data_IF_777180467089
#
_entry.id   IF_777180467089
#
_cell.length_a   1.000
_cell.length_b   1.000
_cell.length_c   1.000
_cell.angle_alpha   90.00
_cell.angle_beta   90.00
_cell.angle_gamma   90.00
#
_symmetry.space_group_name_H-M   'P 1'
#
loop_
_entity.id
_entity.type
_entity.pdbx_description
1 polymer ?
#
# COMPACT_ATOMS: atom_id res chain seq x y z
N UNK A 1 30.32 13.27 -26.57
CA UNK A 1 29.68 13.62 -25.48
C UNK A 1 30.39 13.17 -24.03
N UNK A 2 30.42 14.06 -22.75
CA UNK A 2 30.56 13.38 -21.40
C UNK A 2 29.57 11.83 -21.04
N UNK A 3 28.69 12.03 -21.64
CA UNK A 3 27.03 11.49 -21.33
C UNK A 3 27.74 10.19 -21.77
N UNK A 4 27.73 10.08 -24.07
CA UNK A 4 27.88 8.74 -24.33
C UNK A 4 29.55 8.31 -23.67
N UNK A 5 30.39 8.96 -23.37
CA UNK A 5 31.76 8.29 -22.46
C UNK A 5 31.51 7.27 -21.58
N UNK A 6 30.39 7.76 -20.38
CA UNK A 6 29.97 7.10 -19.30
C UNK A 6 29.03 5.76 -19.94
N UNK A 7 28.12 6.28 -20.87
CA UNK A 7 27.26 5.03 -21.44
C UNK A 7 27.91 3.87 -21.63
N UNK A 8 28.91 3.99 -22.46
CA UNK A 8 30.38 3.12 -22.76
C UNK A 8 30.97 2.38 -21.79
N UNK A 9 31.38 3.11 -20.90
CA UNK A 9 32.16 3.09 -19.98
C UNK A 9 31.12 1.77 -18.88
N UNK A 10 29.75 2.34 -18.57
CA UNK A 10 28.58 1.41 -17.62
C UNK A 10 28.12 0.50 -18.15
N UNK A 11 28.11 0.34 -19.62
CA UNK A 11 27.69 -0.69 -20.07
C UNK A 11 29.17 -2.24 -19.66
N UNK A 12 30.33 -1.67 -19.73
CA UNK A 12 31.10 -2.83 -19.58
C UNK A 12 31.43 -3.97 -18.38
N UNK A 13 30.68 -2.77 -16.89
CA UNK A 13 30.36 -4.04 -15.91
C UNK A 13 28.56 -3.92 -15.59
N UNK A 14 28.50 -4.54 -14.65
CA UNK A 14 26.82 -4.95 -13.89
C UNK A 14 26.98 -3.91 -13.35
N UNK A 15 25.60 -3.41 -12.91
CA UNK A 15 25.59 -2.11 -12.20
C UNK A 15 25.74 -2.09 -10.80
N UNK A 16 25.87 -3.51 -10.13
CA UNK A 16 26.70 -3.73 -8.85
C UNK A 16 27.94 -3.10 -8.30
N UNK A 17 28.62 -3.86 -9.46
CA UNK A 17 30.05 -3.22 -9.54
C UNK A 17 30.05 -1.79 -9.34
N UNK A 18 29.40 -0.66 -10.17
CA UNK A 18 29.84 0.82 -10.01
C UNK A 18 29.37 1.20 -8.95
N UNK A 19 28.05 0.51 -8.36
CA UNK A 19 27.33 1.20 -6.86
C UNK A 19 28.54 1.01 -5.84
N UNK A 20 29.10 -0.57 -6.13
CA UNK A 20 30.05 -0.49 -4.93
C UNK A 20 31.31 0.96 -5.26
N UNK A 21 31.61 0.58 -6.34
CA UNK A 21 32.60 2.12 -6.79
C UNK A 21 32.20 3.33 -6.45
N UNK A 22 31.09 3.87 -6.17
CA UNK A 22 30.97 5.09 -5.99
C UNK A 22 30.65 5.04 -4.76
N UNK A 23 29.98 4.33 -3.92
CA UNK A 23 30.11 4.23 -2.62
C UNK A 23 31.19 4.54 -1.85
N UNK A 24 32.07 3.65 -2.44
CA UNK A 24 33.52 4.05 -1.73
C UNK A 24 34.50 5.56 -2.29
N UNK A 25 33.50 6.25 -3.31
CA UNK A 25 33.91 7.59 -3.75
C UNK A 25 33.14 8.58 -2.93
N UNK A 26 32.28 7.54 -1.96
CA UNK A 26 31.26 8.99 -2.00
C UNK A 26 30.04 9.47 -2.96
N UNK A 27 29.69 8.88 -3.81
CA UNK A 27 29.09 9.51 -4.83
C UNK A 27 27.61 8.88 -4.43
N UNK A 28 26.68 9.46 -4.29
CA UNK A 28 25.21 8.77 -3.71
C UNK A 28 24.61 8.48 -5.58
N UNK A 29 24.35 7.04 -5.38
CA UNK A 29 24.13 6.43 -6.11
C UNK A 29 23.21 5.16 -5.59
N UNK A 30 21.89 4.76 -6.19
CA UNK A 30 21.28 3.77 -6.19
C UNK A 30 20.88 2.93 -7.37
N UNK A 31 20.14 1.39 -7.19
CA UNK A 31 19.67 0.67 -8.55
C UNK A 31 18.46 1.24 -8.66
N UNK A 32 17.93 0.79 -10.08
CA UNK A 32 16.59 0.89 -10.34
C UNK A 32 15.77 0.04 -10.34
N UNK A 33 15.20 -0.09 -9.16
CA UNK A 33 14.36 -1.34 -8.73
C UNK A 33 13.13 -1.46 -9.35
N UNK A 34 12.95 -2.96 -9.42
CA UNK A 34 11.21 -3.50 -9.90
C UNK A 34 10.55 -3.07 -8.88
N UNK A 35 8.89 -4.04 -8.95
CA UNK A 35 8.53 -3.73 -7.89
C UNK A 35 8.67 -4.92 -6.91
N UNK A 36 9.12 -6.06 -7.60
CA UNK A 36 9.59 -7.47 -6.66
C UNK A 36 10.79 -7.14 -5.84
N UNK A 37 11.76 -6.17 -6.23
CA UNK A 37 12.60 -5.60 -5.86
C UNK A 37 12.19 -4.62 -4.74
N UNK A 38 11.52 -4.18 -4.95
CA UNK A 38 10.96 -3.08 -3.66
C UNK A 38 10.18 -3.48 -2.31
N UNK A 39 9.17 -4.67 -3.23
CA UNK A 39 8.51 -5.13 -1.81
C UNK A 39 9.53 -5.68 -0.90
N UNK A 40 10.76 -6.21 -1.65
CA UNK A 40 11.88 -7.33 -0.83
C UNK A 40 12.83 -6.13 -0.05
N UNK A 41 13.17 -5.05 -0.54
CA UNK A 41 13.75 -4.30 0.12
C UNK A 41 13.72 -4.19 1.48
N UNK A 42 15.04 -4.02 2.07
CA UNK A 42 14.93 -4.20 3.91
C UNK A 42 14.53 -3.01 4.60
N UNK A 43 14.86 -1.69 4.01
CA UNK A 43 14.21 -0.57 4.63
C UNK A 43 12.85 -0.52 3.73
N UNK A 44 12.17 -1.15 3.11
CA UNK A 44 10.45 -1.29 2.54
C UNK A 44 10.25 -2.24 3.67
N UNK A 45 10.56 -3.01 4.25
CA UNK A 45 9.93 -3.75 4.96
C UNK A 45 10.30 -3.31 7.37
N UNK A 46 11.29 -2.95 6.88
CA UNK A 46 11.46 -2.19 8.05
C UNK A 46 10.52 -1.11 8.71
N UNK A 47 10.20 0.45 8.02
CA UNK A 47 9.60 1.39 7.87
C UNK A 47 7.94 0.69 7.48
N UNK A 48 7.35 -0.99 7.43
CA UNK A 48 5.94 -1.04 7.54
C UNK A 48 5.31 -0.09 6.31
N UNK A 49 6.19 -0.06 5.08
CA UNK A 49 5.63 0.62 3.80
C UNK A 49 4.89 -0.29 3.22
N UNK A 50 4.85 -1.53 3.49
CA UNK A 50 3.95 -2.54 2.81
C UNK A 50 3.49 -3.61 4.15
N UNK A 51 1.93 -3.64 4.40
CA UNK A 51 1.58 -4.11 5.37
C UNK A 51 0.69 -5.34 4.89
N UNK A 52 1.01 -6.45 5.68
CA UNK A 52 0.24 -7.47 5.44
C UNK A 52 -1.08 -6.82 6.25
N UNK A 53 -2.37 -7.54 5.70
CA UNK A 53 -3.81 -7.33 6.24
C UNK A 53 -4.43 -8.41 5.92
N UNK A 54 -4.95 -9.52 6.79
CA UNK A 54 -6.03 -10.15 6.64
C UNK A 54 -7.56 -10.11 5.79
N UNK A 55 -7.57 -10.27 4.60
CA UNK A 55 -8.73 -9.47 4.02
C UNK A 55 -9.57 -11.41 3.71
N UNK A 56 -11.00 -11.24 3.98
CA UNK A 56 -11.73 -12.12 3.51
C UNK A 56 -11.80 -12.95 2.14
N UNK A 57 -11.50 -12.40 1.32
CA UNK A 57 -11.93 -12.39 -0.05
C UNK A 57 -9.99 -12.61 -0.95
N UNK A 58 -9.13 -12.07 -0.01
CA UNK A 58 -7.81 -12.26 -0.91
C UNK A 58 -6.77 -12.47 -0.19
N UNK A 59 -6.77 -13.73 -0.24
CA UNK A 59 -5.46 -14.44 1.02
C UNK A 59 -4.21 -13.27 0.51
N UNK A 60 -3.24 -13.08 1.64
CA UNK A 60 -1.96 -12.51 1.36
C UNK A 60 -1.87 -11.02 0.94
N UNK A 61 -3.14 -10.22 1.34
CA UNK A 61 -3.12 -8.87 0.79
C UNK A 61 -2.49 -8.04 1.63
N UNK A 62 -1.41 -7.39 0.58
CA UNK A 62 -0.52 -6.28 0.89
C UNK A 62 -0.60 -5.31 0.60
N UNK A 63 -0.79 -4.21 1.34
CA UNK A 63 -1.48 -2.53 0.84
C UNK A 63 0.08 -1.84 1.27
N UNK A 64 0.27 -0.99 0.66
CA UNK A 64 0.74 0.34 0.77
C UNK A 64 0.63 1.67 2.14
N UNK A 65 1.46 1.57 3.32
CA UNK A 65 1.99 1.60 4.32
C UNK A 65 1.51 2.91 4.86
N UNK A 66 1.64 3.49 5.95
CA UNK A 66 2.05 5.36 5.95
C UNK A 66 3.61 5.47 5.72
N UNK A 67 3.80 6.34 4.59
CA UNK A 67 4.90 6.55 3.75
C UNK A 67 5.71 7.44 5.14
N UNK A 68 4.75 8.35 6.20
CA UNK A 68 5.67 9.16 6.70
C UNK A 68 4.99 8.52 8.24
N UNK A 69 6.20 8.48 9.14
CA UNK A 69 6.27 8.29 10.61
C UNK A 69 6.13 9.78 11.46
N UNK A 70 5.43 9.58 12.51
CA UNK A 70 5.54 10.69 13.20
C UNK A 70 5.14 9.88 14.21
N UNK A 71 6.13 11.00 15.57
CA UNK A 71 6.51 10.37 16.95
C UNK A 71 5.60 10.45 17.87
N UNK A 72 4.52 11.29 17.66
CA UNK A 72 3.24 11.35 18.71
C UNK A 72 2.25 10.34 17.98
N UNK A 73 2.07 11.03 16.57
CA UNK A 73 0.94 9.94 16.25
C UNK A 73 1.33 9.48 14.90
N UNK A 74 1.38 7.80 15.29
CA UNK A 74 2.29 7.08 13.97
C UNK A 74 0.96 6.62 13.43
N UNK A 75 0.69 7.04 12.39
CA UNK A 75 -0.13 6.43 11.15
C UNK A 75 -0.17 5.21 11.05
N UNK A 76 -1.15 4.34 10.75
CA UNK A 76 -1.31 2.67 10.26
C UNK A 76 -2.30 2.39 10.00
N UNK A 77 -2.13 2.05 9.01
CA UNK A 77 -3.61 0.82 8.33
C UNK A 77 -4.20 -0.12 8.65
N UNK A 78 -5.33 -0.21 9.65
CA UNK A 78 -5.89 -1.03 10.28
C UNK A 78 -6.63 -1.52 9.98
N UNK A 79 -7.52 -1.85 8.66
CA UNK A 79 -8.35 -2.65 8.11
C UNK A 79 -8.06 -2.31 6.90
N UNK A 80 -8.56 -4.06 6.38
CA UNK A 80 -9.06 -4.33 4.93
C UNK A 80 -10.02 -3.04 3.98
N UNK A 81 -10.02 -2.79 2.97
CA UNK A 81 -10.86 -1.74 2.23
C UNK A 81 -12.53 -2.58 2.54
N UNK A 82 -13.12 -1.90 2.73
CA UNK A 82 -14.53 -1.85 3.29
C UNK A 82 -15.14 -2.68 2.03
N UNK A 83 -15.98 -3.85 1.82
CA UNK A 83 -16.70 -4.20 1.34
C UNK A 83 -17.47 -3.12 0.65
N UNK A 84 -18.79 -3.51 -0.33
CA UNK A 84 -19.83 -2.86 -0.72
C UNK A 84 -20.76 -2.68 0.26
N UNK A 85 -21.19 -1.40 0.58
CA UNK A 85 -22.47 -1.20 2.11
C UNK A 85 -21.74 -2.10 3.02
N UNK A 86 -20.80 -2.10 3.80
CA UNK A 86 -20.36 -2.72 4.83
C UNK A 86 -21.23 -1.95 6.35
N UNK A 87 -20.40 -0.97 5.86
CA UNK A 87 -20.88 -0.06 6.70
C UNK A 87 -22.17 0.54 6.99
N UNK A 88 -22.86 0.24 5.94
CA UNK A 88 -24.25 1.66 5.61
C UNK A 88 -25.12 1.64 7.07
N UNK A 89 -25.75 0.47 7.30
CA UNK A 89 -26.56 0.13 8.44
C UNK A 89 -25.72 0.81 9.71
N UNK A 90 -24.36 0.64 9.98
CA UNK A 90 -23.87 1.03 11.10
C UNK A 90 -23.80 3.04 11.15
N UNK A 91 -23.34 3.03 9.57
CA UNK A 91 -23.76 4.82 10.23
C UNK A 91 -25.12 5.17 9.80
N UNK A 92 -25.88 5.21 9.36
CA UNK A 92 -27.43 5.10 9.40
C UNK A 92 -28.03 4.86 11.19
N UNK A 93 -27.60 4.09 11.58
CA UNK A 93 -28.02 3.88 13.28
C UNK A 93 -26.75 5.15 13.85
N UNK A 94 -25.94 5.24 13.36
CA UNK A 94 -25.31 6.11 14.14
C UNK A 94 -25.48 7.72 14.03
N UNK A 95 -26.42 7.87 12.91
CA UNK A 95 -26.94 8.82 12.28
C UNK A 95 -28.91 9.45 13.07
N UNK A 96 -28.62 8.56 13.93
CA UNK A 96 -30.08 8.42 14.87
C UNK A 96 -31.62 7.40 13.97
N UNK A 97 -31.00 6.72 12.78
CA UNK A 97 -32.30 6.20 12.10
C UNK A 97 -32.88 4.92 12.62
N UNK A 98 -33.94 4.45 12.74
CA UNK A 98 -34.36 3.67 13.86
C UNK A 98 -33.93 2.33 12.90
N UNK A 99 -33.92 1.17 13.53
CA UNK A 99 -33.78 0.06 12.09
C UNK A 99 -34.74 -0.45 11.63
N UNK A 100 -36.31 -0.43 11.85
CA UNK A 100 -37.00 -0.56 11.49
C UNK A 100 -37.17 -0.14 10.08
N UNK A 101 -36.38 1.48 9.98
CA UNK A 101 -36.38 2.40 8.49
C UNK A 101 -35.07 1.85 7.74
N UNK A 102 -34.69 1.09 8.63
CA UNK A 102 -33.04 0.94 7.57
C UNK A 102 -33.36 -0.43 7.03
N UNK A 103 -34.11 -1.35 7.91
CA UNK A 103 -34.50 -2.42 7.07
C UNK A 103 -35.56 -2.25 5.74
N UNK A 104 -36.25 -1.57 5.78
CA UNK A 104 -37.28 -0.95 4.89
C UNK A 104 -36.67 0.21 3.70
N UNK A 105 -36.20 0.47 3.77
CA UNK A 105 -35.02 0.90 2.89
C UNK A 105 -33.74 -0.18 2.16
N UNK A 106 -33.52 -0.50 2.90
CA UNK A 106 -32.77 -1.73 1.89
C UNK A 106 -34.14 -2.83 1.37
N UNK A 107 -35.10 -2.91 2.10
CA UNK A 107 -36.44 -3.58 0.88
C UNK A 107 -36.69 -3.13 -0.13
N UNK A 108 -36.43 -2.15 -0.31
CA UNK A 108 -36.57 -0.86 -1.23
C UNK A 108 -35.76 -0.96 -2.40
N UNK A 109 -34.29 -1.23 -1.68
CA UNK A 109 -33.17 -1.42 -2.61
C UNK A 109 -33.04 0.39 -2.95
N UNK A 110 -33.15 1.10 -1.79
CA UNK A 110 -32.76 2.40 -1.48
C UNK A 110 -31.22 2.63 -1.19
N UNK A 111 -31.15 1.65 -0.17
CA UNK A 111 -29.47 1.53 0.35
C UNK A 111 -29.48 0.32 0.03
N UNK A 112 -27.88 -0.58 0.29
CA UNK A 112 -27.24 -1.84 0.48
C UNK A 112 -26.71 -1.77 1.84
N UNK A 113 -26.52 -2.94 2.50
CA UNK A 113 -26.08 -3.23 3.96
C UNK A 113 -25.33 -4.51 3.48
N UNK A 114 -23.76 -4.13 3.15
CA UNK A 114 -23.24 -5.28 3.26
C UNK A 114 -23.53 -5.93 1.55
N UNK A 115 -22.04 -7.16 1.38
CA UNK A 115 -22.55 -8.35 0.23
C UNK A 115 -23.31 -8.62 -0.01
N UNK A 116 -24.33 -8.57 -0.96
CA UNK A 116 -25.39 -10.04 -1.01
C UNK A 116 -24.68 -11.06 -1.47
N UNK A 117 -24.30 -12.46 -0.78
CA UNK A 117 -24.08 -13.56 -0.94
C UNK A 117 -24.70 -14.49 -2.57
N UNK A 118 -24.44 -14.17 -2.77
CA UNK A 118 -25.07 -14.72 -4.00
C UNK A 118 -24.56 -15.26 -5.55
#
# INVERSE_FOLDING_TARGET
>A
TLIEQLDALFAGQPAAHWLALMARAGVPAGPINDIAEVMADPQVRHESLIVPLPHPRIPELELAGVPIGLSETPGSVRTPPPALGEHTASILAQLGMPSSRIAELEAQGVIRCGERTG
#
